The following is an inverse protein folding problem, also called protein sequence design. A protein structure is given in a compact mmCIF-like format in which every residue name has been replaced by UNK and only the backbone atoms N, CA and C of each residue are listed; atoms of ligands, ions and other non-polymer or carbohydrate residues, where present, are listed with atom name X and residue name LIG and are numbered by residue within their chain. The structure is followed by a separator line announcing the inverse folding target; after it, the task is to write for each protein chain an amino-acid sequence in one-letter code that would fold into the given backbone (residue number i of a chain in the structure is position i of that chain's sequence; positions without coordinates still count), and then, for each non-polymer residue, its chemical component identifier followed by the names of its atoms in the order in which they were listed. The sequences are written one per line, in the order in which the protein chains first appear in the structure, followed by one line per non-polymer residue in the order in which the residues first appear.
data_IF_035335412337
#
_entry.id   IF_035335412337
#
_cell.length_a   1.000
_cell.length_b   1.000
_cell.length_c   1.000
_cell.angle_alpha   90.00
_cell.angle_beta   90.00
_cell.angle_gamma   90.00
#
_symmetry.space_group_name_H-M   'P 1'
#
loop_
_entity.id
_entity.type
_entity.pdbx_description
1 polymer ?
#
# COMPACT_ATOMS: atom_id res chain seq x y z
N UNK A 1 12.97 -0.45 -30.93
CA UNK A 1 13.97 -1.95 -30.77
C UNK A 1 14.46 -1.70 -29.65
N UNK A 2 14.12 -2.19 -28.29
CA UNK A 2 15.30 -2.19 -27.56
C UNK A 2 16.30 -3.44 -27.47
N UNK A 3 17.34 -3.12 -27.60
CA UNK A 3 18.16 -4.10 -27.97
C UNK A 3 18.35 -4.59 -26.63
N UNK A 4 18.14 -6.26 -26.54
CA UNK A 4 18.37 -6.60 -24.97
C UNK A 4 20.02 -6.87 -24.42
N UNK A 5 20.74 -5.57 -23.61
CA UNK A 5 21.96 -5.92 -23.39
C UNK A 5 22.26 -7.07 -22.55
N UNK A 6 23.65 -7.69 -22.87
CA UNK A 6 24.12 -9.36 -22.63
C UNK A 6 24.24 -8.76 -21.05
N UNK A 7 24.13 -9.86 -20.01
CA UNK A 7 23.72 -10.29 -19.09
C UNK A 7 24.58 -9.78 -17.88
N UNK A 8 26.07 -9.66 -19.03
CA UNK A 8 26.58 -9.22 -17.76
C UNK A 8 27.15 -7.53 -17.68
N UNK A 9 26.70 -7.26 -18.55
CA UNK A 9 26.57 -5.58 -18.61
C UNK A 9 26.02 -5.14 -18.13
N UNK A 10 24.98 -5.78 -17.48
CA UNK A 10 24.05 -5.05 -16.78
C UNK A 10 24.16 -5.34 -14.89
N UNK A 11 25.36 -6.02 -14.89
CA UNK A 11 25.53 -6.61 -13.30
C UNK A 11 26.23 -5.63 -12.55
N UNK A 12 26.54 -4.19 -13.09
CA UNK A 12 27.11 -3.02 -12.51
C UNK A 12 27.58 -2.33 -13.73
N UNK A 13 26.65 -0.95 -13.51
CA UNK A 13 26.63 -0.09 -14.37
C UNK A 13 27.85 0.95 -13.76
N UNK A 14 28.21 2.05 -14.73
CA UNK A 14 29.03 3.44 -13.91
C UNK A 14 28.12 4.17 -13.52
N UNK A 15 29.30 4.15 -12.23
CA UNK A 15 28.21 5.60 -11.24
C UNK A 15 28.24 6.56 -12.34
N UNK A 16 28.77 6.69 -13.13
CA UNK A 16 28.84 8.25 -14.01
C UNK A 16 27.24 8.36 -14.73
N UNK A 17 27.10 7.19 -15.22
CA UNK A 17 26.26 7.11 -15.61
C UNK A 17 24.39 7.48 -14.86
N UNK A 18 24.26 7.02 -13.92
CA UNK A 18 23.70 6.80 -13.08
C UNK A 18 23.16 8.46 -12.29
N UNK A 19 24.57 9.27 -12.04
CA UNK A 19 24.60 10.81 -11.94
C UNK A 19 23.36 11.40 -13.04
N UNK A 20 24.15 10.97 -14.65
CA UNK A 20 23.70 11.57 -15.56
C UNK A 20 21.90 11.18 -15.79
N UNK A 21 21.70 10.46 -15.60
CA UNK A 21 20.05 9.55 -15.80
C UNK A 21 19.51 10.56 -14.13
N UNK A 22 20.36 10.53 -13.23
CA UNK A 22 19.52 11.23 -11.95
C UNK A 22 19.23 12.93 -11.93
N UNK A 23 20.51 13.25 -12.95
CA UNK A 23 20.17 15.12 -13.18
C UNK A 23 18.97 15.24 -14.68
N UNK A 24 19.00 14.03 -15.50
CA UNK A 24 17.78 14.07 -16.25
C UNK A 24 16.46 13.86 -15.71
N UNK A 25 16.28 13.50 -14.82
CA UNK A 25 15.05 13.44 -14.24
C UNK A 25 15.16 14.39 -12.93
N UNK A 26 16.13 14.93 -11.92
CA UNK A 26 16.28 16.36 -11.74
C UNK A 26 15.19 17.37 -12.18
N UNK A 27 16.28 17.73 -13.45
CA UNK A 27 15.90 18.96 -14.52
C UNK A 27 14.78 18.32 -15.15
N UNK A 28 13.64 17.24 -15.46
CA UNK A 28 12.49 17.15 -16.29
C UNK A 28 12.10 17.70 -17.60
N UNK A 29 13.66 17.94 -18.24
CA UNK A 29 14.10 18.87 -19.81
C UNK A 29 13.40 18.55 -21.03
N UNK A 30 12.83 16.80 -20.85
CA UNK A 30 11.12 16.61 -21.54
C UNK A 30 11.02 15.59 -21.32
N UNK A 31 9.69 15.17 -21.24
CA UNK A 31 8.83 13.85 -20.82
C UNK A 31 9.29 12.29 -21.53
N UNK A 32 9.74 12.73 -22.75
CA UNK A 32 10.51 11.35 -23.61
C UNK A 32 11.82 11.27 -23.00
N UNK A 33 12.93 12.37 -22.58
CA UNK A 33 14.30 12.31 -21.57
C UNK A 33 13.20 11.63 -20.24
N UNK A 34 12.45 11.74 -19.78
CA UNK A 34 12.24 11.46 -18.45
C UNK A 34 11.65 10.03 -18.29
N UNK A 35 10.56 9.50 -19.24
CA UNK A 35 10.53 8.31 -19.61
C UNK A 35 11.28 7.37 -19.66
N UNK A 36 12.68 7.88 -20.51
CA UNK A 36 13.51 7.11 -21.42
C UNK A 36 14.73 7.06 -19.87
N UNK A 37 14.79 7.79 -19.02
CA UNK A 37 15.65 7.61 -18.42
C UNK A 37 15.12 6.49 -17.11
N UNK A 38 13.88 6.80 -16.85
CA UNK A 38 13.03 5.75 -15.87
C UNK A 38 13.01 4.00 -15.87
N UNK A 39 12.65 4.41 -17.76
CA UNK A 39 12.82 2.81 -18.15
C UNK A 39 14.32 2.37 -17.92
N UNK A 40 15.19 2.93 -18.25
CA UNK A 40 16.38 2.19 -18.07
C UNK A 40 17.29 2.26 -16.27
N UNK A 41 16.68 2.89 -15.18
CA UNK A 41 16.74 2.95 -14.40
C UNK A 41 15.65 1.66 -13.41
N UNK A 42 14.95 1.55 -14.21
CA UNK A 42 14.03 0.31 -13.93
C UNK A 42 14.27 -1.16 -14.44
N UNK A 43 15.33 -1.22 -15.03
CA UNK A 43 15.74 -2.56 -16.26
C UNK A 43 17.13 -3.03 -15.19
N UNK A 44 17.26 -1.59 -14.97
CA UNK A 44 18.68 -1.84 -13.95
C UNK A 44 19.13 -1.87 -12.65
N UNK A 45 18.09 -1.66 -11.88
CA UNK A 45 17.89 -1.51 -10.58
C UNK A 45 17.51 -2.83 -9.64
N UNK A 46 16.83 -3.72 -10.07
CA UNK A 46 16.59 -4.71 -9.87
C UNK A 46 17.81 -5.77 -9.51
N UNK A 47 19.15 -5.12 -9.71
CA UNK A 47 20.35 -6.24 -9.51
C UNK A 47 20.61 -4.71 -8.53
N UNK A 48 21.23 -5.84 -7.02
CA UNK A 48 21.27 -5.35 -5.84
C UNK A 48 22.50 -4.11 -5.67
N UNK A 49 23.71 -4.64 -7.28
CA UNK A 49 24.89 -3.18 -6.66
C UNK A 49 24.26 -2.14 -7.46
N UNK A 50 23.73 -2.04 -8.49
CA UNK A 50 23.29 -0.61 -9.36
C UNK A 50 22.03 -0.01 -8.49
N UNK A 51 21.49 -0.69 -7.65
CA UNK A 51 20.53 -0.06 -6.82
C UNK A 51 20.94 0.40 -5.97
N UNK A 52 22.49 0.05 -4.71
CA UNK A 52 23.29 0.88 -3.99
C UNK A 52 23.89 2.19 -4.89
N UNK A 53 24.44 2.41 -5.50
CA UNK A 53 24.91 2.97 -6.67
C UNK A 53 23.70 4.39 -6.76
N UNK A 54 22.33 3.84 -7.35
CA UNK A 54 21.87 4.50 -7.67
C UNK A 54 21.12 5.26 -6.41
N UNK A 55 20.71 4.51 -5.03
CA UNK A 55 20.53 5.60 -4.07
C UNK A 55 21.30 6.47 -3.82
N UNK A 56 22.87 6.07 -3.69
CA UNK A 56 23.86 6.87 -3.52
C UNK A 56 24.05 8.40 -4.58
N UNK A 57 23.65 7.89 -5.79
CA UNK A 57 23.63 9.35 -6.94
C UNK A 57 22.26 9.57 -6.69
N UNK A 58 21.72 9.56 -5.66
CA UNK A 58 20.21 10.57 -5.15
C UNK A 58 18.75 10.56 -5.76
N UNK A 59 18.87 8.92 -6.45
CA UNK A 59 17.86 8.75 -6.99
C UNK A 59 16.52 8.67 -6.29
N UNK A 60 16.17 8.43 -5.29
CA UNK A 60 15.26 8.23 -4.25
C UNK A 60 14.43 9.79 -4.17
N UNK A 61 15.42 10.83 -4.21
CA UNK A 61 14.46 12.07 -3.80
C UNK A 61 14.05 12.44 -4.98
N UNK A 62 15.12 12.20 -5.55
CA UNK A 62 14.30 13.00 -7.82
C UNK A 62 12.74 12.16 -7.55
N UNK A 63 12.73 10.73 -7.27
CA UNK A 63 11.70 10.24 -7.69
C UNK A 63 10.41 11.04 -6.69
N UNK A 64 10.72 11.02 -5.51
CA UNK A 64 9.96 11.66 -4.75
C UNK A 64 9.55 13.13 -4.82
N UNK A 65 10.21 13.99 -5.47
CA UNK A 65 10.12 15.19 -6.05
C UNK A 65 9.18 14.77 -7.34
N UNK A 66 9.12 14.00 -8.34
CA UNK A 66 8.78 14.24 -9.47
C UNK A 66 7.31 13.21 -9.08
N UNK A 67 7.18 12.70 -7.95
CA UNK A 67 5.18 12.29 -7.55
C UNK A 67 4.79 13.60 -6.84
N UNK A 68 5.65 14.43 -6.55
CA UNK A 68 4.85 15.66 -5.85
C UNK A 68 4.38 16.55 -7.46
N UNK A 69 5.81 16.59 -8.45
CA UNK A 69 4.89 17.35 -9.31
C UNK A 69 3.89 17.09 -10.54
N UNK A 70 3.57 15.74 -10.27
CA UNK A 70 3.01 14.76 -10.87
C UNK A 70 1.53 14.64 -10.80
N UNK A 71 0.61 15.62 -11.26
CA UNK A 71 -0.83 15.54 -11.18
C UNK A 71 -1.42 14.77 -12.06
N UNK A 72 -1.08 15.30 -13.47
CA UNK A 72 -2.27 14.01 -14.12
C UNK A 72 -1.68 13.17 -15.31
N UNK A 73 -0.53 12.37 -15.04
CA UNK A 73 0.06 12.03 -15.80
C UNK A 73 -0.52 10.10 -15.48
N UNK A 74 -1.04 9.22 -15.93
CA UNK A 74 -0.82 7.93 -15.15
C UNK A 74 -0.09 6.52 -15.43
N UNK A 75 1.13 6.90 -16.04
CA UNK A 75 1.97 6.58 -16.66
C UNK A 75 3.67 6.88 -16.24
N UNK A 76 3.75 8.36 -15.74
CA UNK A 76 4.49 8.37 -15.12
C UNK A 76 5.18 8.19 -13.65
N UNK A 77 4.24 7.97 -12.32
CA UNK A 77 3.47 7.62 -11.15
C UNK A 77 3.96 6.06 -11.54
N UNK A 78 3.34 5.29 -12.29
CA UNK A 78 3.50 3.76 -12.55
C UNK A 78 5.08 3.43 -12.67
N UNK A 79 5.76 4.26 -13.44
CA UNK A 79 7.41 3.82 -13.55
C UNK A 79 8.02 4.45 -12.20
N UNK A 80 7.43 5.40 -11.58
CA UNK A 80 8.70 5.81 -10.55
C UNK A 80 8.51 5.07 -9.35
N UNK A 81 7.34 4.42 -9.25
CA UNK A 81 6.72 3.76 -7.95
C UNK A 81 7.45 2.07 -8.34
N UNK A 82 7.14 1.79 -9.28
CA UNK A 82 8.06 0.82 -9.82
C UNK A 82 9.56 1.03 -9.70
N UNK A 83 10.14 2.02 -9.81
CA UNK A 83 11.92 1.90 -9.49
C UNK A 83 12.10 2.41 -8.18
N UNK A 84 10.71 3.27 -7.29
CA UNK A 84 10.99 3.17 -5.97
C UNK A 84 10.79 1.81 -5.19
N UNK A 85 9.89 0.93 -5.69
CA UNK A 85 9.56 -0.13 -5.12
C UNK A 85 10.98 -0.96 -5.05
N UNK A 86 11.79 -0.73 -6.65
CA UNK A 86 13.30 -1.26 -6.91
C UNK A 86 14.42 -1.13 -5.25
N UNK A 87 14.32 0.45 -5.28
CA UNK A 87 14.95 0.56 -4.21
C UNK A 87 14.78 0.41 -2.94
N UNK A 88 13.78 0.46 -2.53
CA UNK A 88 13.23 -0.09 -1.24
C UNK A 88 13.18 -1.12 -0.83
N UNK A 89 13.97 -2.40 -1.55
CA UNK A 89 14.33 -3.21 -1.26
C UNK A 89 15.37 -3.17 -0.81
N UNK A 90 16.49 -2.41 -1.07
CA UNK A 90 17.63 -2.58 0.13
C UNK A 90 17.37 -1.91 1.53
N UNK A 91 18.53 -1.46 2.61
CA UNK A 91 18.02 -0.73 3.98
C UNK A 91 18.26 0.51 3.13
N UNK A 92 19.66 1.11 2.50
CA UNK A 92 19.59 2.81 2.19
C UNK A 92 18.70 3.21 1.16
N UNK A 93 18.24 2.94 0.58
CA UNK A 93 17.03 3.22 0.43
C UNK A 93 15.62 3.13 0.26
N UNK A 94 15.31 2.71 1.51
CA UNK A 94 14.70 2.92 2.69
C UNK A 94 14.80 4.19 3.54
N UNK A 95 16.15 4.29 3.98
CA UNK A 95 16.40 5.49 4.39
C UNK A 95 17.09 6.57 4.47
N UNK A 96 16.66 6.75 2.72
CA UNK A 96 16.53 7.97 2.08
C UNK A 96 14.59 8.37 1.67
N UNK A 97 14.09 7.45 1.88
CA UNK A 97 12.82 7.39 1.51
C UNK A 97 12.84 8.41 2.44
N UNK A 98 13.03 7.66 3.90
CA UNK A 98 12.31 8.03 5.17
C UNK A 98 12.65 9.67 5.56
N UNK A 99 14.26 9.63 5.21
CA UNK A 99 15.05 10.93 4.91
C UNK A 99 14.31 12.38 5.00
N UNK A 100 13.73 11.94 3.42
CA UNK A 100 12.97 12.67 2.55
C UNK A 100 11.35 13.16 3.32
N UNK A 101 11.07 14.52 3.63
CA UNK A 101 9.80 14.68 4.60
C UNK A 101 8.72 14.48 3.70
N UNK A 102 8.94 14.20 2.49
CA UNK A 102 7.33 14.00 1.82
C UNK A 102 7.00 12.64 1.54
N UNK A 103 8.33 11.34 1.63
CA UNK A 103 8.31 10.02 1.33
C UNK A 103 7.44 9.40 1.69
N UNK A 104 7.28 9.12 2.81
CA UNK A 104 5.43 8.37 3.50
C UNK A 104 4.27 8.80 2.24
N UNK A 105 4.12 10.27 2.66
CA UNK A 105 3.18 11.01 2.07
C UNK A 105 2.72 10.82 0.69
N UNK A 106 3.43 11.12 -0.24
CA UNK A 106 3.47 10.64 -1.55
C UNK A 106 3.11 9.05 -1.94
N UNK A 107 4.08 7.88 -1.27
CA UNK A 107 4.06 6.77 -1.14
C UNK A 107 2.42 6.19 -1.04
N UNK A 108 1.92 6.81 -0.08
CA UNK A 108 0.69 6.53 0.50
C UNK A 108 -0.31 6.75 -0.29
N UNK A 109 -0.07 8.28 -0.77
CA UNK A 109 -1.42 8.86 -1.31
C UNK A 109 -1.34 8.19 -2.59
N UNK A 110 -0.97 7.51 -3.05
CA UNK A 110 -1.37 6.80 -4.65
C UNK A 110 -1.99 5.70 -4.66
N UNK A 111 -2.03 5.05 -3.11
CA UNK A 111 -3.14 4.01 -3.04
C UNK A 111 -4.43 4.12 -3.44
N UNK A 112 -5.16 3.33 -4.45
CA UNK A 112 -6.19 3.76 -5.10
C UNK A 112 -6.42 4.88 -5.94
N UNK A 113 -5.38 6.33 -6.16
CA UNK A 113 -5.61 7.17 -7.08
C UNK A 113 -5.16 6.86 -8.32
N UNK A 114 -4.48 6.03 -8.73
CA UNK A 114 -3.48 5.64 -10.23
C UNK A 114 -3.87 4.53 -11.23
N UNK A 115 -3.74 3.33 -10.20
CA UNK A 115 -3.97 1.57 -11.15
C UNK A 115 -3.63 0.85 -9.81
N UNK A 116 -4.65 -0.07 -9.87
CA UNK A 116 -3.96 -1.61 -9.10
C UNK A 116 -2.91 -1.80 -8.92
N UNK A 117 -1.95 -1.73 -10.21
CA UNK A 117 -0.53 -1.99 -10.16
C UNK A 117 0.45 -0.97 -9.44
N UNK A 118 -0.03 0.34 -9.22
CA UNK A 118 0.48 1.27 -8.76
C UNK A 118 0.16 0.79 -6.95
N UNK A 119 -0.96 0.54 -6.77
CA UNK A 119 -1.48 0.90 -5.11
C UNK A 119 -0.52 -0.36 -5.16
N UNK A 120 -0.70 -1.74 -5.67
CA UNK A 120 0.05 -3.16 -5.41
C UNK A 120 1.61 -2.52 -4.79
N UNK A 121 2.37 -1.92 -5.83
CA UNK A 121 3.53 -0.96 -5.70
C UNK A 121 3.96 -0.03 -4.18
N UNK A 122 2.99 0.69 -4.25
CA UNK A 122 2.87 1.82 -3.14
C UNK A 122 2.22 0.79 -1.70
N UNK A 123 1.74 -0.56 -1.83
CA UNK A 123 1.91 -0.82 -0.28
C UNK A 123 2.97 -1.88 -0.17
N UNK A 124 3.58 -2.55 -1.35
CA UNK A 124 5.04 -3.01 -0.98
C UNK A 124 6.22 -2.52 -0.32
N UNK A 125 5.41 -0.91 -1.26
CA UNK A 125 7.01 0.05 -0.65
C UNK A 125 6.73 0.12 1.25
N UNK A 126 5.53 0.38 1.24
CA UNK A 126 5.33 0.69 2.52
C UNK A 126 5.05 -0.68 3.41
N UNK A 127 4.97 -1.58 2.86
CA UNK A 127 5.38 -3.28 3.56
C UNK A 127 6.56 -3.55 4.19
N UNK A 128 7.64 -3.10 2.94
CA UNK A 128 9.33 -3.01 3.23
C UNK A 128 9.44 -2.08 4.26
N UNK A 129 8.83 -0.86 4.11
CA UNK A 129 9.19 0.36 5.49
C UNK A 129 9.13 -0.39 6.74
N UNK A 130 7.42 -0.89 7.13
CA UNK A 130 6.53 -1.31 8.44
C UNK A 130 7.65 -2.38 8.38
N UNK A 131 8.07 -3.21 7.85
CA UNK A 131 8.90 -4.82 8.09
C UNK A 131 10.39 -4.20 8.82
N UNK A 132 10.87 -3.18 8.65
CA UNK A 132 12.76 -3.43 8.17
C UNK A 132 13.37 -1.96 9.17
N UNK A 133 12.32 -0.87 8.96
CA UNK A 133 12.49 0.68 9.41
C UNK A 133 11.08 0.92 10.20
N UNK A 134 10.43 -0.02 10.62
CA UNK A 134 9.15 0.30 11.35
C UNK A 134 9.46 0.61 12.90
N UNK A 135 10.01 1.92 12.86
CA UNK A 135 9.94 2.64 14.24
C UNK A 135 9.12 3.40 15.05
N UNK A 136 8.63 3.52 16.16
CA UNK A 136 7.82 4.41 16.80
C UNK A 136 7.11 5.69 15.90
N UNK A 137 8.50 6.53 15.25
CA UNK A 137 8.00 7.79 14.55
C UNK A 137 7.43 7.51 13.31
N UNK A 138 8.53 6.27 12.34
CA UNK A 138 8.01 6.17 11.57
C UNK A 138 6.10 5.46 11.27
N UNK A 139 6.08 4.58 12.11
CA UNK A 139 4.60 3.79 12.76
C UNK A 139 3.91 5.35 12.73
N UNK A 140 3.89 6.53 13.34
CA UNK A 140 2.99 7.50 13.78
C UNK A 140 3.19 8.08 13.14
N UNK A 141 3.96 8.28 11.78
CA UNK A 141 3.65 9.12 10.61
C UNK A 141 2.75 8.35 9.32
N UNK A 142 2.90 7.26 9.53
CA UNK A 142 1.58 6.14 8.75
C UNK A 142 0.18 6.11 9.31
N UNK A 143 0.23 6.93 10.62
CA UNK A 143 -1.23 6.76 11.09
C UNK A 143 -1.82 8.30 10.58
N UNK A 144 -0.83 9.15 10.64
CA UNK A 144 -0.98 10.36 10.61
C UNK A 144 -1.49 10.73 9.13
N UNK A 145 -0.80 10.03 7.95
CA UNK A 145 -1.03 10.19 6.82
C UNK A 145 -1.93 9.35 6.12
N UNK A 146 -2.67 8.69 7.40
CA UNK A 146 -4.15 7.71 7.02
C UNK A 146 -4.01 6.52 6.55
N UNK A 147 -2.92 5.75 6.83
CA UNK A 147 -2.40 4.85 5.93
C UNK A 147 -3.18 3.78 6.19
N UNK A 148 -3.08 3.34 7.49
CA UNK A 148 -4.24 2.32 7.99
C UNK A 148 -5.52 2.38 7.36
N UNK A 149 -6.25 3.54 7.38
CA UNK A 149 -7.52 2.95 6.38
C UNK A 149 -7.25 2.71 5.33
N UNK A 150 -6.27 3.20 4.56
CA UNK A 150 -6.39 3.02 3.08
C UNK A 150 -5.63 1.18 3.37
N UNK A 151 -4.94 0.41 4.59
CA UNK A 151 -4.65 -0.57 3.96
C UNK A 151 -6.03 -1.71 4.55
N UNK A 152 -6.82 -1.31 5.56
CA UNK A 152 -8.27 -1.76 5.70
C UNK A 152 -8.81 -1.91 4.38
N UNK A 153 -9.02 -0.69 3.52
CA UNK A 153 -9.85 -0.63 2.26
C UNK A 153 -9.40 -1.23 1.08
N UNK A 154 -7.77 -1.87 1.33
CA UNK A 154 -7.15 -3.43 0.40
C UNK A 154 -7.63 -4.63 0.87
N UNK A 155 -7.97 -4.66 1.85
CA UNK A 155 -8.38 -5.59 2.47
C UNK A 155 -9.79 -5.87 2.18
N UNK A 156 -11.14 -5.08 2.11
CA UNK A 156 -11.87 -5.00 1.43
C UNK A 156 -12.14 -5.45 0.14
N UNK A 157 -11.15 -4.42 -0.85
CA UNK A 157 -11.80 -4.71 -2.22
C UNK A 157 -10.68 -5.73 -3.05
N UNK A 158 -9.61 -6.07 -2.40
CA UNK A 158 -8.48 -6.96 -3.03
C UNK A 158 -8.41 -8.35 -2.33
N UNK A 159 -9.38 -8.77 -1.64
CA UNK A 159 -9.40 -10.43 -1.01
C UNK A 159 -8.67 -11.29 -1.70
N UNK A 160 -7.85 -11.69 -0.83
CA UNK A 160 -6.87 -13.11 -1.24
C UNK A 160 -5.95 -12.78 -2.52
N UNK A 161 -5.61 -11.26 -2.57
CA UNK A 161 -4.44 -11.31 -3.40
C UNK A 161 -3.10 -11.15 -2.43
N UNK A 162 -1.83 -10.93 -2.97
CA UNK A 162 -0.96 -11.19 -2.46
C UNK A 162 -0.54 -9.73 -1.92
N UNK A 163 -1.48 -8.55 -2.36
CA UNK A 163 -1.49 -7.52 -1.91
C UNK A 163 -2.22 -7.18 -0.68
N UNK A 164 -2.98 -7.65 -0.53
CA UNK A 164 -3.89 -7.87 0.69
C UNK A 164 -3.17 -8.82 1.87
N UNK A 165 -2.30 -9.92 1.28
CA UNK A 165 -1.60 -10.61 2.21
C UNK A 165 -0.55 -9.45 2.76
N UNK A 166 0.15 -8.44 1.71
CA UNK A 166 1.22 -7.50 2.67
C UNK A 166 0.14 -6.56 3.86
N UNK A 167 -0.66 -5.82 3.09
CA UNK A 167 -1.95 -5.15 3.98
C UNK A 167 -2.14 -5.18 5.37
N UNK A 168 -2.66 -7.22 5.16
CA UNK A 168 -2.70 -7.79 6.94
C UNK A 168 -1.32 -7.99 7.46
N UNK A 169 -0.27 -7.71 6.57
CA UNK A 169 1.26 -8.14 7.16
C UNK A 169 1.39 -7.18 7.95
N UNK A 170 1.10 -6.24 7.34
CA UNK A 170 1.40 -4.32 7.79
C UNK A 170 1.06 -4.31 9.08
N UNK A 171 -0.69 -4.18 9.13
CA UNK A 171 -2.08 -4.33 10.19
C UNK A 171 -1.02 -5.22 11.20
N UNK A 172 -0.94 -6.31 11.31
CA UNK A 172 -0.23 -7.37 12.56
C UNK A 172 0.37 -6.62 13.15
N UNK A 173 1.73 -5.99 12.55
CA UNK A 173 3.04 -5.49 13.21
C UNK A 173 2.95 -4.69 13.84
N UNK A 174 1.56 -3.82 13.68
CA UNK A 174 1.98 -2.60 14.01
C UNK A 174 1.02 -2.28 14.78
N UNK A 175 -0.62 -3.16 15.30
CA UNK A 175 -1.65 -3.10 15.73
C UNK A 175 -1.26 -3.31 17.02
N UNK A 176 -0.52 -3.46 17.76
CA UNK A 176 -0.27 -2.11 19.38
C UNK A 176 -0.14 -0.84 19.55
N UNK A 177 0.50 -0.23 18.63
CA UNK A 177 0.70 0.78 18.49
C UNK A 177 -0.74 1.64 17.84
N UNK A 178 -1.34 0.75 17.03
CA UNK A 178 -2.61 1.45 16.81
C UNK A 178 -4.26 1.35 17.47
N UNK A 179 -3.76 0.75 18.09
CA UNK A 179 -5.26 -0.22 18.93
C UNK A 179 -5.95 1.22 19.59
N UNK A 180 -5.00 2.65 19.80
CA UNK A 180 -6.20 3.11 20.40
C UNK A 180 -6.50 4.77 19.52
N UNK A 181 -5.85 3.99 18.35
CA UNK A 181 -6.65 5.39 16.96
C UNK A 181 -7.76 4.96 16.79
N UNK A 182 -8.83 6.29 17.08
CA UNK A 182 -10.31 6.59 16.12
C UNK A 182 -10.12 6.15 15.34
N UNK A 183 -8.96 6.35 14.28
CA UNK A 183 -9.29 5.98 13.02
C UNK A 183 -9.49 4.38 12.92
N UNK A 184 -9.28 3.51 13.77
CA UNK A 184 -9.20 2.12 13.61
C UNK A 184 -10.64 1.33 13.81
N UNK A 185 -10.94 2.03 14.77
CA UNK A 185 -12.07 1.54 15.78
C UNK A 185 -13.74 1.27 14.94
N UNK A 186 -13.62 1.77 13.39
CA UNK A 186 -14.89 1.72 12.68
C UNK A 186 -14.35 0.48 11.65
N UNK A 187 -13.15 0.61 11.31
CA UNK A 187 -13.03 -0.09 10.22
C UNK A 187 -12.48 -1.34 10.70
N UNK A 188 -11.91 -1.50 11.66
CA UNK A 188 -11.22 -3.36 11.99
C UNK A 188 -12.72 -4.04 12.30
N UNK A 189 -13.66 -3.19 12.64
CA UNK A 189 -14.97 -4.10 12.88
C UNK A 189 -15.63 -5.10 12.05
N UNK A 190 -15.70 -4.31 10.88
CA UNK A 190 -15.54 -4.65 9.56
C UNK A 190 -15.07 -5.36 8.75
N UNK A 191 -13.83 -5.30 8.85
CA UNK A 191 -12.89 -6.24 8.55
C UNK A 191 -12.78 -7.93 9.26
N UNK A 192 -13.28 -7.82 10.84
CA UNK A 192 -13.07 -8.81 11.56
C UNK A 192 -14.61 -9.89 11.07
N UNK A 193 -15.49 -8.93 11.10
CA UNK A 193 -16.77 -9.61 10.56
C UNK A 193 -16.73 -10.07 9.39
N UNK A 194 -15.76 -9.31 8.43
CA UNK A 194 -15.92 -9.58 7.03
C UNK A 194 -15.07 -10.77 7.05
N UNK A 195 -13.80 -11.29 7.73
CA UNK A 195 -12.73 -12.03 7.60
C UNK A 195 -13.17 -13.55 8.24
N UNK A 196 -14.28 -13.15 9.39
CA UNK A 196 -15.16 -14.30 9.65
C UNK A 196 -16.06 -14.96 8.39
N UNK A 197 -16.49 -14.28 7.54
CA UNK A 197 -17.61 -14.31 6.54
C UNK A 197 -16.56 -14.92 5.44
N UNK A 198 -15.50 -14.32 5.05
CA UNK A 198 -15.07 -14.86 3.46
C UNK A 198 -13.90 -16.23 4.06
N UNK A 199 -13.83 -16.90 5.37
CA UNK A 199 -12.56 -17.73 5.78
C UNK A 199 -13.91 -19.09 6.25
N UNK A 200 -15.46 -18.36 5.87
CA UNK A 200 -16.02 -19.22 6.20
C UNK A 200 -17.14 -19.87 5.00
N UNK A 201 -16.79 -19.36 3.79
CA UNK A 201 -16.94 -19.71 2.40
C UNK A 201 -16.80 -20.82 2.08
N UNK A 202 -15.66 -21.71 2.73
CA UNK A 202 -14.92 -23.00 2.43
C UNK A 202 -15.55 -23.72 3.47
N UNK A 203 -16.78 -23.73 4.20
CA UNK A 203 -17.45 -24.21 4.90
C UNK A 203 -18.64 -24.15 4.97
N UNK A 204 -19.13 -24.25 4.01
CA UNK A 204 -20.61 -23.43 3.71
C UNK A 204 -21.27 -24.21 2.98
N UNK A 205 -21.50 -25.40 2.97
CA UNK A 205 -23.23 -25.65 2.63
C UNK A 205 -23.83 -25.35 3.92
N UNK A 206 -25.24 -24.94 3.58
CA UNK A 206 -26.44 -24.70 4.43
C UNK A 206 -26.18 -23.29 5.17
N UNK A 207 -26.43 -22.13 4.13
CA UNK A 207 -27.47 -20.61 4.21
C UNK A 207 -27.87 -20.96 3.15
N UNK A 208 -29.08 -21.05 2.60
CA UNK A 208 -29.76 -20.29 1.46
C UNK A 208 -30.78 -18.53 2.26
N UNK A 209 -30.24 -17.43 2.16
CA UNK A 209 -31.02 -16.46 2.20
C UNK A 209 -31.84 -16.46 1.61
N UNK A 210 -33.09 -16.77 2.59
CA UNK A 210 -34.49 -17.03 2.05
C UNK A 210 -34.65 -15.29 1.93
N UNK A 211 -35.20 -14.63 0.95
CA UNK A 211 -35.55 -13.30 0.47
C UNK A 211 -37.05 -13.37 0.47
N UNK A 212 -37.64 -13.19 1.64
CA UNK A 212 -39.29 -13.13 1.63
C UNK A 212 -39.65 -11.62 2.58
N UNK A 213 -39.91 -10.65 1.57
CA UNK A 213 -40.79 -9.60 2.02
C UNK A 213 -41.63 -9.93 2.89
N UNK A 214 -41.83 -9.01 3.69
CA UNK A 214 -43.13 -8.40 4.35
C UNK A 214 -42.88 -7.26 5.73
N UNK A 215 -43.59 -5.77 5.53
CA UNK A 215 -43.26 -5.25 6.23
C UNK A 215 -43.60 -5.23 7.53
N UNK A 216 -42.95 -4.89 8.55
CA UNK A 216 -43.22 -3.76 9.62
C UNK A 216 -42.15 -3.15 10.33
N UNK A 217 -41.98 -1.93 9.70
CA UNK A 217 -40.80 -0.77 10.55
C UNK A 217 -41.84 -0.51 12.13
N UNK A 218 -41.31 -0.61 13.41
CA UNK A 218 -41.35 0.14 14.18
C UNK A 218 -40.07 0.63 15.24
N UNK A 219 -39.88 2.06 15.07
CA UNK A 219 -39.31 2.70 16.24
C UNK A 219 -38.91 2.10 17.52
N UNK A 220 -36.95 2.10 17.70
CA UNK A 220 -37.00 2.47 18.73
C UNK A 220 -36.09 4.22 18.87
N UNK A 221 -36.95 4.65 20.09
CA UNK A 221 -36.54 5.85 20.27
C UNK A 221 -34.91 5.99 20.80
N UNK A 222 -34.24 6.90 20.76
CA UNK A 222 -32.62 7.09 20.87
C UNK A 222 -32.85 7.13 22.76
N UNK A 223 -32.15 6.37 23.00
CA UNK A 223 -31.34 6.09 24.26
C UNK A 223 -31.63 4.40 24.74
N UNK A 224 -30.88 3.21 23.57
CA UNK A 224 -30.93 1.97 24.52
C UNK A 224 -30.33 1.28 23.62
N UNK A 225 -28.73 0.69 23.75
CA UNK A 225 -28.15 -0.34 23.25
C UNK A 225 -28.41 -1.27 22.45
N UNK A 226 -28.68 -1.51 21.26
CA UNK A 226 -29.15 -1.75 20.07
C UNK A 226 -28.35 -3.32 19.78
N UNK A 227 -28.85 -4.16 21.29
CA UNK A 227 -29.15 -5.83 20.58
C UNK A 227 -29.14 -6.25 19.48
N UNK A 228 -27.64 -6.74 18.95
CA UNK A 228 -28.00 -7.83 18.11
C UNK A 228 -28.83 -8.38 18.08
N UNK A 229 -29.84 -9.18 17.59
CA UNK A 229 -30.49 -10.52 17.48
C UNK A 229 -30.01 -11.29 16.63
N UNK A 230 -30.12 -12.26 17.01
CA UNK A 230 -29.36 -13.89 16.11
C UNK A 230 -30.13 -14.71 16.13
N UNK A 231 -30.27 -16.09 15.39
CA UNK A 231 -31.18 -17.37 15.21
C UNK A 231 -30.19 -18.45 15.17
N UNK A 232 -30.78 -18.84 16.51
CA UNK A 232 -30.52 -19.98 16.69
C UNK A 232 -31.32 -21.37 16.46
N UNK A 233 -30.81 -22.50 15.64
CA UNK A 233 -31.85 -23.58 15.51
C UNK A 233 -33.02 -22.57 15.17
N UNK A 234 -33.56 -21.72 14.37
CA UNK A 234 -34.70 -21.32 14.03
C UNK A 234 -35.16 -20.68 15.25
N UNK A 235 -35.13 -20.18 16.46
CA UNK A 235 -35.73 -19.31 17.30
C UNK A 235 -34.41 -18.13 17.52
N UNK A 236 -35.44 -16.59 17.67
CA UNK A 236 -34.33 -15.78 18.11
C UNK A 236 -33.71 -15.81 19.32
N UNK A 237 -32.59 -15.76 19.74
CA UNK A 237 -32.03 -15.45 21.01
C UNK A 237 -31.23 -13.86 21.26
N UNK A 238 -31.66 -13.51 22.28
CA UNK A 238 -31.37 -12.36 22.32
C UNK A 238 -29.98 -12.47 23.31
N UNK A 239 -28.91 -12.09 22.88
CA UNK A 239 -27.88 -12.10 23.56
C UNK A 239 -27.82 -10.49 24.21
N UNK A 240 -27.37 -10.32 25.82
CA UNK A 240 -26.89 -9.18 26.83
C UNK A 240 -25.43 -9.24 26.75
N UNK A 241 -24.87 -8.16 25.98
CA UNK A 241 -23.66 -8.06 26.02
C UNK A 241 -23.22 -7.37 27.16
N UNK A 242 -22.50 -8.56 27.96
CA UNK A 242 -21.78 -8.06 29.05
C UNK A 242 -20.23 -7.75 28.91
#
# INVERSE_FOLDING_TARGET
MFEVAEPIQMISIKPHLLKVLTQILANQISQKATKAALKLLIGVCPWGRNRIKAVEAGVVSVLIDTLLDCTDQKRVPEMVLTLLDHLCQCADGRAELLKHGAGLAVVSKKIFRVSQVVSSRAVRILHAVAKFSGNTSVVHEMLQLGVVGKLCFVLQVECGSKTSEKASEILKMHARAWKNSSCILYELEMVVIGWFSAKARHLWPVFTVVSGGDDTWNKCDGSEICGRWWCVNGSPQRQRLY
#
